data_IF_876348423319
#
_entry.id   IF_876348423319
#
_cell.length_a   1.000
_cell.length_b   1.000
_cell.length_c   1.000
_cell.angle_alpha   90.00
_cell.angle_beta   90.00
_cell.angle_gamma   90.00
#
_symmetry.space_group_name_H-M   'P 1'
#
loop_
_entity.id
_entity.type
_entity.pdbx_description
1 polymer ?
#
# COMPACT_ATOMS: atom_id res chain seq x y z
N UNK A 1 14.48 30.84 -20.19
CA UNK A 1 15.94 30.45 -19.81
C UNK A 1 16.81 29.65 -20.56
N UNK A 2 17.94 29.46 -20.91
CA UNK A 2 18.69 28.57 -21.71
C UNK A 2 19.87 28.35 -20.06
N UNK A 3 19.85 27.08 -20.12
CA UNK A 3 21.19 26.78 -18.82
C UNK A 3 22.37 26.01 -19.71
N UNK A 4 23.36 26.08 -19.86
CA UNK A 4 24.40 25.64 -20.26
C UNK A 4 24.64 24.42 -19.12
N UNK A 5 25.04 22.95 -19.38
CA UNK A 5 25.20 21.94 -18.58
C UNK A 5 26.53 20.92 -18.93
N UNK A 6 27.21 20.67 -18.45
CA UNK A 6 27.91 19.30 -19.09
C UNK A 6 27.15 18.04 -19.06
N UNK A 7 27.76 17.10 -19.81
CA UNK A 7 26.67 15.94 -20.31
C UNK A 7 26.08 14.91 -18.81
N UNK A 8 27.11 15.31 -18.07
CA UNK A 8 26.88 14.61 -16.51
C UNK A 8 26.33 15.20 -15.86
N UNK A 9 26.35 16.22 -15.42
CA UNK A 9 24.95 17.20 -15.34
C UNK A 9 23.71 17.12 -15.38
N UNK A 10 23.73 17.02 -17.10
CA UNK A 10 22.12 16.76 -17.23
C UNK A 10 21.50 15.03 -17.26
N UNK A 11 22.42 14.57 -17.32
CA UNK A 11 22.15 12.88 -16.52
C UNK A 11 21.64 13.09 -15.39
N UNK A 12 22.21 13.39 -14.34
CA UNK A 12 22.35 14.11 -12.97
C UNK A 12 20.28 14.71 -13.05
N UNK A 13 20.32 15.75 -13.81
CA UNK A 13 19.09 16.19 -14.05
C UNK A 13 17.95 15.68 -13.93
N UNK A 14 17.95 14.87 -15.14
CA UNK A 14 17.47 13.72 -16.05
C UNK A 14 16.87 13.22 -14.86
N UNK A 15 18.12 11.92 -14.16
CA UNK A 15 17.40 10.98 -13.50
C UNK A 15 16.78 11.44 -12.22
N UNK A 16 17.21 12.63 -11.99
CA UNK A 16 16.39 13.18 -10.87
C UNK A 16 14.77 13.78 -11.02
N UNK A 17 14.90 14.03 -12.38
CA UNK A 17 13.26 14.68 -12.51
C UNK A 17 12.62 13.53 -13.06
N UNK A 18 12.99 12.63 -13.64
CA UNK A 18 12.60 11.17 -14.08
C UNK A 18 12.02 10.47 -12.58
N UNK A 19 12.53 10.27 -11.44
CA UNK A 19 12.38 9.85 -10.35
C UNK A 19 11.58 10.51 -9.40
N UNK A 20 11.16 11.79 -9.77
CA UNK A 20 10.19 12.70 -9.18
C UNK A 20 8.84 12.57 -10.17
N UNK A 21 8.68 12.01 -10.95
CA UNK A 21 7.93 12.02 -12.50
C UNK A 21 7.40 13.53 -12.93
N UNK A 22 8.60 14.49 -13.04
CA UNK A 22 8.73 15.66 -13.40
C UNK A 22 9.75 15.97 -14.58
N UNK A 23 9.25 16.97 -15.08
CA UNK A 23 10.35 17.23 -16.27
C UNK A 23 11.78 18.28 -15.93
N UNK A 24 12.54 17.81 -16.76
CA UNK A 24 13.83 19.07 -16.49
C UNK A 24 13.66 20.52 -16.30
N UNK A 25 12.72 20.84 -16.64
CA UNK A 25 12.30 22.39 -16.63
C UNK A 25 11.40 22.88 -15.02
N UNK A 26 10.20 21.55 -14.92
CA UNK A 26 9.79 21.69 -13.58
C UNK A 26 10.26 21.50 -12.45
N UNK A 27 11.46 20.56 -12.37
CA UNK A 27 12.21 20.51 -11.47
C UNK A 27 13.21 21.74 -11.26
N UNK A 28 13.77 22.46 -12.41
CA UNK A 28 14.51 23.46 -11.98
C UNK A 28 13.56 24.58 -11.58
N UNK A 29 12.37 24.50 -11.96
CA UNK A 29 11.52 26.10 -11.67
C UNK A 29 10.83 25.68 -10.25
N UNK A 30 10.85 24.20 -9.62
CA UNK A 30 10.34 24.05 -8.08
C UNK A 30 11.73 23.95 -7.23
N UNK A 31 12.48 23.72 -7.57
CA UNK A 31 13.51 23.77 -7.05
C UNK A 31 14.50 25.87 -6.59
N UNK A 32 13.69 26.30 -7.99
CA UNK A 32 14.14 27.92 -7.70
C UNK A 32 13.40 28.63 -7.15
N UNK A 33 12.17 27.72 -6.81
CA UNK A 33 11.15 29.04 -5.97
C UNK A 33 10.70 27.91 -4.94
N UNK A 34 11.67 27.07 -4.23
CA UNK A 34 12.04 26.38 -3.15
C UNK A 34 10.23 25.62 -3.13
N UNK A 35 10.06 25.56 -3.85
CA UNK A 35 9.30 24.23 -3.85
C UNK A 35 8.92 22.52 -3.43
N UNK A 36 8.18 22.49 -2.69
CA UNK A 36 8.81 20.54 -2.61
C UNK A 36 8.16 19.92 -3.52
N UNK A 37 9.73 18.57 -4.09
CA UNK A 37 9.10 18.18 -4.25
C UNK A 37 7.41 16.72 -4.65
N UNK A 38 7.07 16.45 -5.40
CA UNK A 38 5.77 15.42 -5.05
C UNK A 38 6.45 14.51 -4.18
N UNK A 39 5.46 13.99 -3.04
CA UNK A 39 5.91 12.77 -2.13
C UNK A 39 6.16 11.74 -3.58
N UNK A 40 7.49 10.90 -3.16
CA UNK A 40 7.81 9.92 -3.86
C UNK A 40 6.77 8.69 -3.88
N UNK A 41 5.02 8.23 -4.36
CA UNK A 41 4.66 6.90 -3.89
C UNK A 41 6.35 5.53 -4.49
N UNK A 42 6.42 4.99 -3.83
CA UNK A 42 7.19 3.50 -3.58
C UNK A 42 6.22 2.63 -4.82
N UNK A 43 6.50 1.96 -5.50
CA UNK A 43 6.26 0.90 -6.05
C UNK A 43 5.17 -0.19 -5.24
N UNK A 44 6.28 -0.44 -4.36
CA UNK A 44 4.99 -1.07 -3.18
C UNK A 44 3.90 -0.53 -2.57
N UNK A 45 3.82 0.64 -2.36
CA UNK A 45 3.01 1.60 -2.27
C UNK A 45 1.48 1.71 -2.70
N UNK A 46 2.18 1.18 -4.57
CA UNK A 46 1.22 1.42 -5.58
C UNK A 46 0.62 0.52 -5.47
N UNK A 47 1.77 -0.84 -5.76
CA UNK A 47 0.84 -2.64 -5.41
C UNK A 47 0.44 -2.87 -4.28
N UNK A 48 0.02 -2.49 -3.30
CA UNK A 48 -0.48 -2.81 -2.08
C UNK A 48 -1.93 -2.00 -2.25
N UNK A 49 -1.71 -0.70 -2.95
CA UNK A 49 -3.41 -0.39 -3.12
C UNK A 49 -3.73 -0.90 -4.24
N UNK A 50 -3.44 -1.18 -5.41
CA UNK A 50 -4.43 -2.09 -5.85
C UNK A 50 -4.68 -3.31 -5.32
N UNK A 51 -4.02 -4.29 -4.56
CA UNK A 51 -4.35 -5.48 -3.56
C UNK A 51 -5.34 -4.68 -2.71
N UNK A 52 -5.08 -4.07 -2.10
CA UNK A 52 -6.66 -3.05 -1.11
C UNK A 52 -7.11 -3.06 -1.79
N UNK A 53 -7.82 -2.56 -2.86
CA UNK A 53 -8.83 -2.43 -3.98
C UNK A 53 -9.60 -4.02 -3.90
N UNK A 54 -8.50 -4.65 -4.55
CA UNK A 54 -8.99 -6.70 -4.77
C UNK A 54 -10.15 -6.59 -3.64
N UNK A 55 -9.34 -6.65 -2.28
CA UNK A 55 -9.34 -7.30 -0.98
C UNK A 55 -11.53 -6.42 -0.76
N UNK A 56 -11.05 -4.92 -1.19
CA UNK A 56 -12.79 -3.80 -0.79
C UNK A 56 -13.61 -4.93 -1.65
N UNK A 57 -13.31 -5.13 -2.71
CA UNK A 57 -13.84 -5.83 -3.79
C UNK A 57 -14.54 -7.16 -3.44
N UNK A 58 -13.61 -7.86 -3.24
CA UNK A 58 -13.74 -9.45 -2.43
C UNK A 58 -14.91 -9.15 -1.29
N UNK A 59 -14.32 -8.20 -0.37
CA UNK A 59 -15.83 -8.00 1.14
C UNK A 59 -16.99 -7.68 0.44
N UNK A 60 -17.04 -6.63 -0.43
CA UNK A 60 -18.30 -6.02 -1.02
C UNK A 60 -18.80 -6.94 -1.97
N UNK A 61 -18.46 -8.26 -2.63
CA UNK A 61 -19.12 -9.06 -2.97
C UNK A 61 -19.99 -10.11 -2.04
N UNK A 62 -19.04 -10.26 -1.10
CA UNK A 62 -19.45 -11.46 0.11
C UNK A 62 -20.69 -10.90 1.07
N UNK A 63 -20.52 -9.70 0.97
CA UNK A 63 -21.20 -8.89 1.65
C UNK A 63 -22.70 -9.04 1.22
N UNK A 64 -22.76 -8.45 -0.36
CA UNK A 64 -23.86 -8.00 -1.11
C UNK A 64 -24.34 -9.68 -0.90
N UNK A 65 -23.82 -10.52 -1.39
CA UNK A 65 -24.42 -12.06 -1.30
C UNK A 65 -24.99 -12.36 -0.07
N UNK A 66 -24.42 -12.01 1.07
CA UNK A 66 -24.88 -12.34 2.09
C UNK A 66 -26.21 -11.23 2.54
N UNK A 67 -26.58 -10.60 1.91
CA UNK A 67 -27.40 -9.44 2.57
C UNK A 67 -28.62 -9.90 1.24
N UNK A 68 -28.26 -10.20 0.82
CA UNK A 68 -29.51 -10.53 -0.75
C UNK A 68 -30.02 -11.77 -0.22
N UNK A 69 -28.96 -12.84 0.42
CA UNK A 69 -30.11 -14.19 0.64
C UNK A 69 -30.60 -13.75 2.18
N UNK A 70 -30.47 -13.15 2.86
CA UNK A 70 -31.37 -12.51 4.41
C UNK A 70 -32.62 -12.16 3.61
N UNK A 71 -32.44 -11.09 3.12
CA UNK A 71 -33.42 -10.14 2.27
C UNK A 71 -34.73 -11.41 1.73
N UNK A 72 -34.03 -12.35 1.09
CA UNK A 72 -34.46 -13.51 0.59
C UNK A 72 -35.39 -14.31 1.29
N UNK A 73 -35.12 -13.99 2.72
CA UNK A 73 -35.39 -15.06 4.31
C UNK A 73 -34.52 -16.42 4.20
N UNK A 74 -33.75 -16.10 3.04
CA UNK A 74 -32.50 -17.38 2.85
C UNK A 74 -31.41 -17.08 4.44
N UNK A 75 -31.15 -18.26 4.67
CA UNK A 75 -29.63 -18.64 5.29
C UNK A 75 -28.10 -17.82 4.51
N UNK A 76 -27.75 -16.85 4.85
CA UNK A 76 -26.68 -16.47 3.67
C UNK A 76 -25.69 -17.36 3.45
N UNK A 77 -25.49 -18.28 2.48
CA UNK A 77 -24.27 -19.13 1.88
C UNK A 77 -23.10 -18.23 1.93
N UNK A 78 -22.14 -18.36 2.94
CA UNK A 78 -20.58 -18.20 3.01
C UNK A 78 -19.91 -19.08 1.70
N UNK A 79 -19.60 -18.72 0.96
CA UNK A 79 -18.12 -19.23 0.15
C UNK A 79 -17.03 -19.34 0.97
N UNK A 80 -16.64 -20.58 1.10
CA UNK A 80 -15.62 -20.71 1.48
C UNK A 80 -14.60 -20.18 0.90
N UNK A 81 -14.23 -20.85 -0.37
CA UNK A 81 -13.28 -20.74 -1.78
C UNK A 81 -13.13 -19.34 -1.67
N UNK A 82 -14.23 -18.41 -1.22
CA UNK A 82 -13.81 -17.13 -1.74
C UNK A 82 -13.17 -16.52 -0.19
N UNK A 83 -13.76 -16.89 0.65
CA UNK A 83 -13.13 -15.96 1.95
C UNK A 83 -11.29 -16.77 2.01
N UNK A 84 -11.06 -18.00 1.79
CA UNK A 84 -10.03 -18.57 1.36
C UNK A 84 -8.68 -17.57 0.79
N UNK A 85 -9.12 -17.92 -0.35
CA UNK A 85 -8.44 -16.45 -1.74
C UNK A 85 -8.72 -15.41 -0.79
N UNK A 86 -9.65 -14.52 -0.06
CA UNK A 86 -9.08 -13.29 0.22
C UNK A 86 -8.51 -13.86 1.82
N UNK A 87 -8.01 -14.53 2.48
CA UNK A 87 -7.09 -15.10 3.55
C UNK A 87 -5.80 -15.09 2.74
N UNK A 88 -5.83 -15.87 1.57
CA UNK A 88 -4.16 -16.01 0.97
C UNK A 88 -3.90 -14.56 0.37
N UNK A 89 -4.71 -13.50 -0.07
CA UNK A 89 -4.17 -12.42 -0.88
C UNK A 89 -3.98 -11.74 0.43
N UNK A 90 -4.67 -11.39 2.02
CA UNK A 90 -4.02 -11.05 2.32
C UNK A 90 -2.47 -11.17 3.37
N UNK A 91 -2.27 -12.58 3.11
CA UNK A 91 -1.09 -13.38 3.67
C UNK A 91 0.21 -12.93 2.93
N UNK A 92 -0.12 -12.54 1.56
CA UNK A 92 0.84 -12.15 0.34
C UNK A 92 1.01 -10.39 0.42
N UNK A 93 -0.22 -9.62 0.81
CA UNK A 93 0.08 -8.43 1.17
C UNK A 93 0.97 -8.39 2.24
N UNK A 94 0.45 -9.11 3.62
CA UNK A 94 1.55 -8.76 4.64
C UNK A 94 2.93 -9.33 3.95
N UNK A 95 2.96 -10.02 3.71
CA UNK A 95 4.51 -11.14 3.13
C UNK A 95 5.32 -9.51 2.49
N UNK A 96 4.62 -8.72 1.41
CA UNK A 96 4.95 -8.28 0.46
C UNK A 96 5.68 -6.50 1.32
N UNK A 97 4.65 -6.24 2.53
CA UNK A 97 4.84 -5.40 3.08
C UNK A 97 6.01 -5.43 4.28
N UNK A 98 6.05 -6.44 5.12
CA UNK A 98 7.13 -6.91 5.92
C UNK A 98 8.35 -7.29 5.17
N UNK A 99 8.08 -8.21 3.67
CA UNK A 99 9.40 -8.63 3.16
C UNK A 99 10.06 -6.57 2.83
N UNK A 100 9.26 -5.78 2.36
CA UNK A 100 9.92 -4.79 2.50
C UNK A 100 10.63 -3.82 3.54
N UNK A 101 10.12 -3.69 4.28
CA UNK A 101 11.04 -3.35 5.47
C UNK A 101 11.70 -4.27 6.82
N UNK A 102 13.25 -4.28 6.15
CA UNK A 102 14.16 -4.57 7.01
C UNK A 102 15.05 -3.71 7.75
N UNK A 103 14.92 -2.53 6.79
CA UNK A 103 15.74 -1.40 7.62
C UNK A 103 15.22 -0.47 8.58
N UNK A 104 13.89 -0.39 8.60
CA UNK A 104 13.19 0.37 9.82
C UNK A 104 12.98 -0.16 10.65
N UNK A 105 12.76 -1.35 10.91
CA UNK A 105 12.13 -2.00 12.11
C UNK A 105 13.09 -2.18 13.23
N UNK A 106 13.03 -0.83 14.35
CA UNK A 106 13.53 -0.70 15.43
C UNK A 106 12.98 -2.09 15.93
N UNK A 107 14.06 -2.67 17.18
CA UNK A 107 13.69 -3.19 17.57
C UNK A 107 12.69 -3.02 19.09
N UNK A 108 11.34 -3.24 18.70
CA UNK A 108 10.58 -3.06 20.10
C UNK A 108 9.37 -3.80 19.43
N UNK A 109 8.24 -4.80 19.83
CA UNK A 109 9.18 -5.57 21.49
C UNK A 109 8.10 -6.88 21.30
N UNK A 110 8.47 -7.97 22.08
CA UNK A 110 7.58 -9.09 22.52
C UNK A 110 6.35 -8.54 23.50
N UNK A 111 5.41 -8.06 22.81
CA UNK A 111 4.12 -8.53 23.65
C UNK A 111 3.80 -9.76 24.07
N UNK A 112 4.27 -9.94 25.35
CA UNK A 112 4.03 -11.40 25.77
C UNK A 112 2.71 -11.05 26.46
N UNK A 113 0.99 -12.00 25.63
CA UNK A 113 0.21 -11.93 26.13
C UNK A 113 -0.63 -12.53 27.49
N UNK A 114 0.10 -11.92 28.47
CA UNK A 114 -0.29 -12.70 29.93
C UNK A 114 -1.62 -12.53 29.56
N UNK A 115 -2.04 -14.35 29.47
CA UNK A 115 -3.53 -14.42 29.56
C UNK A 115 -3.89 -14.22 31.34
N UNK A 116 -4.22 -13.30 31.74
CA UNK A 116 -4.72 -12.93 32.84
C UNK A 116 -6.08 -12.60 32.93
N UNK A 117 -7.21 -13.42 33.11
CA UNK A 117 -8.71 -13.49 33.20
C UNK A 117 -8.57 -14.41 33.79
N UNK A 118 -8.71 -14.93 35.35
CA UNK A 118 -9.81 -15.56 36.36
C UNK A 118 -10.75 -14.47 36.59
N UNK A 119 -11.97 -15.67 36.36
CA UNK A 119 -13.31 -15.54 37.78
C UNK A 119 -14.13 -16.96 37.54
N UNK A 120 -13.99 -17.02 38.50
CA UNK A 120 -15.33 -18.22 38.50
C UNK A 120 -16.46 -17.09 39.16
N UNK A 121 -17.86 -18.08 38.73
CA UNK A 121 -18.94 -18.37 39.47
C UNK A 121 -19.94 -18.58 38.22
#
# INVERSE_FOLDING_TARGET
MQIRVSEVEFEMIHSRASQAGLSCSELFRRNALLRPLPKRTTKIAVQTYVELGKIGNNINQLTKAANTAIALGQKPRIDMAKLEALGELLHQIRREIVGCDKSQLGEEDEEDWDNGEEDEF
#
